data_IF_190057582078
#
_entry.id   IF_190057582078
#
_cell.length_a   1.000
_cell.length_b   1.000
_cell.length_c   1.000
_cell.angle_alpha   90.00
_cell.angle_beta   90.00
_cell.angle_gamma   90.00
#
_symmetry.space_group_name_H-M   'P 1'
#
loop_
_entity.id
_entity.type
_entity.pdbx_description
1 polymer ?
#
# COMPACT_ATOMS: atom_id res chain seq x y z
N UNK A 1 2.22 25.25 -9.14
CA UNK A 1 2.71 25.43 -10.76
C UNK A 1 4.53 24.67 -10.24
N UNK A 2 4.79 24.12 -11.61
CA UNK A 2 6.01 23.37 -11.50
C UNK A 2 6.10 23.26 -13.24
N UNK A 3 7.48 23.04 -13.21
CA UNK A 3 8.30 22.48 -14.31
C UNK A 3 8.71 21.45 -13.98
N UNK A 4 8.31 20.60 -15.04
CA UNK A 4 8.97 19.21 -14.78
C UNK A 4 9.52 18.68 -16.35
N UNK A 5 10.69 18.29 -16.28
CA UNK A 5 11.38 18.37 -17.27
C UNK A 5 12.84 17.07 -17.56
N UNK A 6 12.54 16.35 -18.30
CA UNK A 6 13.54 14.90 -18.99
C UNK A 6 14.54 15.26 -19.23
N UNK A 7 15.50 14.96 -18.66
CA UNK A 7 17.26 15.85 -18.61
C UNK A 7 17.88 14.96 -18.43
N UNK A 8 19.04 14.72 -19.02
CA UNK A 8 20.82 14.18 -18.63
C UNK A 8 21.07 14.76 -17.95
N UNK A 9 21.21 13.95 -16.57
CA UNK A 9 22.62 14.59 -15.83
C UNK A 9 23.45 14.10 -16.22
N UNK A 10 24.88 14.55 -15.74
CA UNK A 10 26.06 14.40 -15.64
C UNK A 10 27.57 14.77 -14.97
N UNK A 11 28.24 14.15 -14.32
CA UNK A 11 29.69 14.15 -13.56
C UNK A 11 30.53 13.50 -13.73
N UNK A 12 31.92 13.98 -14.18
CA UNK A 12 32.76 13.02 -13.83
C UNK A 12 32.73 12.22 -14.96
N UNK A 13 32.41 12.24 -16.21
CA UNK A 13 32.04 11.47 -17.31
C UNK A 13 31.03 9.81 -16.85
N UNK A 14 30.03 10.30 -15.15
CA UNK A 14 29.32 9.72 -15.26
C UNK A 14 28.39 10.20 -15.84
N UNK A 15 26.75 9.40 -16.44
CA UNK A 15 25.78 9.83 -17.05
C UNK A 15 24.43 9.37 -16.89
N UNK A 16 23.50 9.77 -16.26
CA UNK A 16 22.36 9.58 -15.94
C UNK A 16 20.72 10.37 -16.81
N UNK A 17 19.82 9.31 -16.92
CA UNK A 17 18.61 10.32 -17.28
C UNK A 17 18.22 10.45 -16.11
N UNK A 18 17.91 11.81 -15.55
CA UNK A 18 16.78 12.47 -14.75
C UNK A 18 15.70 13.30 -14.65
N UNK A 19 14.79 13.36 -13.79
CA UNK A 19 13.34 14.14 -14.10
C UNK A 19 13.93 15.63 -13.45
N UNK A 20 13.70 16.40 -13.36
CA UNK A 20 14.16 17.70 -13.40
C UNK A 20 12.36 18.32 -12.71
N UNK A 21 12.50 18.77 -11.43
CA UNK A 21 11.85 19.24 -10.79
C UNK A 21 11.78 20.64 -10.58
N UNK A 22 11.00 21.65 -11.39
CA UNK A 22 11.43 23.33 -11.00
C UNK A 22 10.28 23.67 -9.97
N UNK A 23 10.21 23.54 -9.03
CA UNK A 23 8.90 24.13 -7.70
C UNK A 23 9.72 25.42 -6.82
N UNK A 24 8.67 26.07 -6.81
CA UNK A 24 8.80 27.47 -5.54
C UNK A 24 9.34 26.67 -4.10
N UNK A 25 10.05 27.71 -3.60
CA UNK A 25 11.02 27.04 -2.58
C UNK A 25 9.56 26.75 -1.05
N UNK A 26 8.85 27.61 -1.70
CA UNK A 26 7.29 27.64 -0.25
C UNK A 26 6.49 26.47 -0.67
N UNK A 27 6.62 26.09 -1.88
CA UNK A 27 5.39 24.68 -2.28
C UNK A 27 7.05 23.47 -1.61
N UNK A 28 8.12 23.46 -1.83
CA UNK A 28 8.60 22.56 -1.37
C UNK A 28 8.74 22.30 0.20
N UNK A 29 8.83 23.76 1.13
CA UNK A 29 8.66 23.46 2.33
C UNK A 29 7.44 22.60 2.66
N UNK A 30 6.40 23.31 1.99
CA UNK A 30 4.90 22.76 2.39
C UNK A 30 4.76 20.90 2.45
N UNK A 31 5.05 20.42 1.18
CA UNK A 31 5.52 19.00 1.26
C UNK A 31 6.07 18.41 2.32
N UNK A 32 5.55 17.44 2.62
CA UNK A 32 5.91 16.59 4.31
C UNK A 32 7.06 15.93 3.82
N UNK A 33 8.26 16.83 3.44
CA UNK A 33 9.72 15.99 3.47
C UNK A 33 10.22 16.62 4.81
N UNK A 34 10.23 15.52 5.24
CA UNK A 34 10.95 15.55 6.68
C UNK A 34 12.23 16.03 6.95
N UNK A 35 12.81 16.86 7.69
CA UNK A 35 14.25 17.50 7.94
C UNK A 35 15.16 16.03 8.34
N UNK A 36 14.19 14.74 8.65
CA UNK A 36 15.16 13.35 8.47
C UNK A 36 15.39 13.14 7.07
N UNK A 37 14.57 13.15 5.91
CA UNK A 37 14.78 12.82 4.80
C UNK A 37 15.77 13.81 3.67
N UNK A 38 16.60 14.94 4.06
CA UNK A 38 17.39 15.75 3.80
C UNK A 38 18.12 15.86 4.39
N UNK A 39 19.71 16.01 3.50
CA UNK A 39 20.81 16.68 4.28
C UNK A 39 20.91 18.25 4.87
N UNK A 40 20.95 17.71 6.48
CA UNK A 40 21.14 18.73 7.05
C UNK A 40 21.72 20.22 6.44
N UNK A 41 20.07 21.49 6.46
CA UNK A 41 20.16 22.78 5.80
C UNK A 41 19.66 22.77 4.77
N UNK A 42 19.77 21.58 3.58
CA UNK A 42 19.60 21.70 2.57
C UNK A 42 17.91 22.36 1.90
N UNK A 43 17.02 22.41 2.44
CA UNK A 43 15.51 23.18 1.95
C UNK A 43 16.27 24.52 2.61
N UNK A 44 16.73 24.76 3.75
CA UNK A 44 16.71 26.39 4.01
C UNK A 44 17.62 26.86 2.38
N UNK A 45 18.82 26.40 2.20
CA UNK A 45 19.48 26.62 1.21
C UNK A 45 18.64 26.74 -0.36
N UNK A 46 17.70 25.95 -0.60
CA UNK A 46 16.91 25.69 -1.81
C UNK A 46 16.19 26.97 -1.68
N UNK A 47 16.58 27.54 -2.27
CA UNK A 47 15.75 28.97 -3.56
C UNK A 47 16.73 30.01 -2.80
N UNK A 48 17.48 30.15 -1.61
CA UNK A 48 18.48 31.30 -1.37
C UNK A 48 19.77 31.44 -2.05
N UNK A 49 20.35 29.99 -2.36
CA UNK A 49 21.48 29.71 -3.08
C UNK A 49 20.98 29.31 -4.64
N UNK A 50 21.85 29.12 -5.62
CA UNK A 50 21.65 28.78 -6.70
C UNK A 50 21.85 27.41 -6.72
N UNK A 51 21.40 26.48 -7.00
CA UNK A 51 21.53 25.22 -7.29
C UNK A 51 20.53 24.01 -6.96
N UNK A 52 20.87 22.23 -6.60
CA UNK A 52 19.50 21.92 -7.37
C UNK A 52 19.97 20.67 -5.41
N UNK A 53 18.76 19.72 -5.67
CA UNK A 53 18.63 19.23 -4.22
C UNK A 53 18.58 17.43 -5.72
N UNK A 54 19.26 16.77 -5.43
CA UNK A 54 19.34 15.50 -6.15
C UNK A 54 19.21 14.08 -5.28
N UNK A 55 18.30 13.18 -5.63
CA UNK A 55 18.04 12.03 -5.08
C UNK A 55 19.24 11.17 -4.20
N UNK A 56 19.33 10.63 -3.30
CA UNK A 56 19.99 9.93 -2.59
C UNK A 56 20.84 9.11 -3.34
N UNK A 57 19.70 8.17 -3.96
CA UNK A 57 20.53 7.10 -5.04
C UNK A 57 21.07 7.79 -6.40
N UNK A 58 20.57 8.53 -6.79
CA UNK A 58 20.88 9.24 -7.98
C UNK A 58 22.34 9.78 -7.40
N UNK A 59 22.92 10.68 -6.29
CA UNK A 59 24.10 11.11 -5.93
C UNK A 59 24.87 10.42 -5.81
N UNK A 60 24.23 8.91 -5.50
CA UNK A 60 26.07 7.94 -5.23
C UNK A 60 26.02 7.40 -6.73
N UNK A 61 24.75 7.11 -7.28
CA UNK A 61 25.28 6.62 -8.78
C UNK A 61 26.14 7.68 -9.75
N UNK A 62 25.82 9.09 -9.53
CA UNK A 62 26.86 9.97 -10.07
C UNK A 62 28.14 10.21 -9.39
N UNK A 63 28.34 9.60 -8.01
CA UNK A 63 29.76 9.95 -7.30
C UNK A 63 29.51 11.17 -6.55
N UNK A 64 28.33 12.12 -6.55
CA UNK A 64 28.47 13.41 -6.14
C UNK A 64 27.77 13.51 -4.27
N UNK A 65 28.33 14.50 -3.99
CA UNK A 65 27.73 14.90 -2.50
C UNK A 65 27.69 16.37 -2.39
N UNK A 66 27.87 17.03 -1.35
CA UNK A 66 26.82 18.52 -1.13
C UNK A 66 28.67 19.18 -1.00
N UNK A 67 28.15 20.52 -2.42
CA UNK A 67 29.12 21.12 -2.90
C UNK A 67 29.90 20.44 -4.02
N UNK A 68 29.33 19.54 -4.79
CA UNK A 68 29.82 19.24 -5.76
C UNK A 68 28.83 20.30 -7.03
N UNK A 69 29.62 19.82 -8.37
CA UNK A 69 28.72 20.40 -8.93
C UNK A 69 27.91 19.24 -10.26
N UNK A 70 26.84 19.64 -10.62
CA UNK A 70 26.53 18.38 -11.56
C UNK A 70 25.96 19.29 -12.63
N UNK A 71 25.94 18.66 -14.40
CA UNK A 71 25.62 19.35 -14.92
C UNK A 71 24.22 18.67 -15.67
N UNK A 72 23.18 19.77 -15.75
CA UNK A 72 22.12 19.15 -16.11
C UNK A 72 21.85 19.48 -17.92
N UNK A 73 21.76 18.62 -18.40
CA UNK A 73 21.93 18.59 -19.97
C UNK A 73 20.36 18.31 -20.84
N UNK A 74 19.57 19.83 -20.84
CA UNK A 74 18.37 19.60 -21.48
C UNK A 74 18.24 19.39 -22.97
N UNK A 75 17.54 18.19 -23.22
CA UNK A 75 17.29 17.51 -25.07
C UNK A 75 16.84 18.76 -26.14
N UNK A 76 15.72 19.46 -25.37
CA UNK A 76 15.40 20.95 -25.90
C UNK A 76 16.77 21.94 -26.03
N UNK A 77 17.45 21.77 -26.92
CA UNK A 77 18.55 22.88 -27.27
C UNK A 77 17.98 24.35 -28.25
N UNK A 78 18.87 24.70 -28.65
CA UNK A 78 18.88 25.92 -29.62
C UNK A 78 18.70 25.41 -30.97
N UNK A 79 17.83 25.35 -31.69
CA UNK A 79 17.59 25.14 -32.93
C UNK A 79 19.37 25.64 -33.71
N UNK A 80 19.41 24.89 -34.72
CA UNK A 80 21.16 25.63 -34.79
C UNK A 80 21.02 25.42 -36.45
N UNK A 81 21.89 25.73 -37.29
CA UNK A 81 21.80 25.75 -38.80
C UNK A 81 22.65 24.03 -39.06
N UNK A 82 23.13 23.61 -38.31
CA UNK A 82 23.45 22.10 -38.01
C UNK A 82 22.97 21.38 -37.21
N UNK A 83 21.17 21.44 -36.71
CA UNK A 83 20.92 20.99 -35.98
C UNK A 83 20.25 21.69 -34.68
N UNK A 84 19.76 20.97 -33.51
CA UNK A 84 19.67 21.11 -32.29
C UNK A 84 20.64 20.91 -31.65
N UNK A 85 21.24 21.79 -31.13
CA UNK A 85 22.24 21.91 -30.00
C UNK A 85 21.80 21.75 -28.50
N UNK A 86 21.93 20.96 -27.67
CA UNK A 86 21.19 20.69 -26.27
C UNK A 86 22.19 21.69 -25.20
N UNK A 87 20.87 21.96 -24.42
CA UNK A 87 21.39 23.20 -23.38
C UNK A 87 22.33 22.54 -21.59
N UNK A 88 23.33 22.59 -22.03
CA UNK A 88 24.02 21.77 -20.78
C UNK A 88 24.31 23.47 -19.58
N UNK A 89 24.28 22.62 -18.59
CA UNK A 89 24.42 23.64 -17.42
C UNK A 89 24.93 23.05 -16.07
N UNK A 90 26.02 23.60 -15.86
CA UNK A 90 26.35 23.39 -14.54
C UNK A 90 25.75 23.76 -13.23
N UNK A 91 25.50 23.30 -12.41
CA UNK A 91 24.66 23.76 -10.85
C UNK A 91 25.15 22.48 -9.78
N UNK A 92 25.68 23.62 -8.80
CA UNK A 92 26.04 23.24 -7.52
C UNK A 92 24.83 22.12 -6.52
N UNK A 93 25.25 20.95 -6.21
CA UNK A 93 24.77 20.43 -5.48
C UNK A 93 24.36 20.76 -4.36
N UNK A 94 23.20 21.74 -3.50
CA UNK A 94 23.06 22.10 -2.45
C UNK A 94 22.70 20.84 -0.99
N UNK A 95 22.40 19.71 -1.61
CA UNK A 95 22.36 18.39 -0.21
C UNK A 95 21.44 17.54 -1.03
N UNK A 96 21.10 16.00 -0.75
CA UNK A 96 20.90 15.40 -1.24
C UNK A 96 18.99 15.08 -0.42
N UNK A 97 18.39 14.33 -0.52
CA UNK A 97 16.89 14.08 -0.33
C UNK A 97 17.00 12.77 -0.56
N UNK A 98 16.12 12.28 0.19
CA UNK A 98 15.75 10.31 0.76
C UNK A 98 13.97 10.23 0.77
N UNK A 99 12.74 10.29 -0.58
CA UNK A 99 12.05 9.82 -0.08
C UNK A 99 11.87 8.84 0.40
N UNK A 100 12.25 7.44 -0.34
CA UNK A 100 11.94 6.40 0.77
C UNK A 100 11.31 5.27 -0.19
N UNK A 101 11.09 6.43 -1.78
CA UNK A 101 10.71 5.01 -2.68
C UNK A 101 12.14 5.35 -3.72
N UNK A 102 12.51 4.04 -4.38
CA UNK A 102 13.57 3.84 -4.69
C UNK A 102 13.89 4.38 -6.09
N UNK A 103 12.81 4.86 -7.08
CA UNK A 103 12.42 5.16 -8.12
C UNK A 103 12.56 6.88 -8.27
N UNK A 104 12.32 7.12 -6.99
CA UNK A 104 12.07 8.63 -7.14
C UNK A 104 13.69 8.97 -6.55
N UNK A 105 14.10 8.10 -5.98
CA UNK A 105 15.49 8.47 -5.37
C UNK A 105 16.48 8.62 -6.29
N UNK A 106 16.18 7.51 -7.25
CA UNK A 106 17.31 7.45 -8.21
C UNK A 106 16.71 8.42 -9.92
N UNK A 107 15.73 8.89 -9.62
CA UNK A 107 15.82 9.75 -10.91
C UNK A 107 15.36 11.52 -10.69
N UNK A 108 14.63 11.88 -9.59
CA UNK A 108 14.18 12.86 -8.97
C UNK A 108 15.54 14.19 -8.69
N UNK A 109 15.26 15.52 -9.31
CA UNK A 109 16.18 16.64 -8.92
C UNK A 109 15.17 17.77 -8.83
N UNK A 110 15.26 18.63 -7.70
CA UNK A 110 14.74 19.66 -7.53
C UNK A 110 15.27 20.67 -7.50
N UNK A 111 15.21 21.53 -8.65
CA UNK A 111 15.21 22.98 -8.83
C UNK A 111 14.34 23.95 -8.47
N UNK A 112 15.04 24.73 -7.77
CA UNK A 112 14.13 26.85 -7.62
C UNK A 112 13.65 26.79 -9.26
N UNK A 113 11.84 26.90 -9.00
CA UNK A 113 11.51 27.15 -10.29
C UNK A 113 12.00 29.01 -11.12
N UNK A 114 12.09 29.42 -10.81
CA UNK A 114 13.01 30.72 -11.72
C UNK A 114 14.19 30.22 -12.07
N UNK A 115 14.86 29.50 -11.62
CA UNK A 115 16.33 28.32 -12.14
C UNK A 115 15.80 27.92 -13.44
N UNK A 116 14.50 27.04 -12.95
CA UNK A 116 13.97 26.10 -13.98
C UNK A 116 13.77 26.78 -15.11
N UNK A 117 12.71 28.14 -15.09
CA UNK A 117 12.49 28.93 -15.96
C UNK A 117 13.66 29.52 -17.08
N UNK A 118 14.73 29.41 -16.67
CA UNK A 118 15.96 30.29 -17.37
C UNK A 118 16.09 29.16 -17.62
N UNK A 119 16.36 27.97 -16.93
CA UNK A 119 17.49 26.95 -17.66
C UNK A 119 16.47 26.25 -18.74
N UNK A 120 14.92 26.25 -19.03
CA UNK A 120 14.18 25.46 -19.92
C UNK A 120 13.66 26.74 -20.56
N UNK A 121 13.84 27.71 -20.74
CA UNK A 121 13.25 28.50 -21.08
C UNK A 121 12.21 29.00 -21.67
N UNK A 122 11.86 28.91 -20.23
CA UNK A 122 10.19 29.20 -20.09
C UNK A 122 10.04 30.14 -19.24
N UNK A 123 9.88 31.68 -19.81
CA UNK A 123 9.98 32.71 -18.88
C UNK A 123 8.40 33.27 -18.50
N UNK A 124 8.48 32.97 -16.75
CA UNK A 124 7.00 32.95 -16.23
C UNK A 124 5.94 32.04 -16.84
N UNK A 125 6.80 31.37 -17.28
CA UNK A 125 5.51 30.18 -17.46
C UNK A 125 6.12 28.90 -16.92
N UNK A 126 4.88 27.70 -16.93
CA UNK A 126 5.27 26.78 -15.81
C UNK A 126 4.31 25.63 -17.06
N UNK A 127 5.03 24.54 -17.29
CA UNK A 127 4.23 23.10 -18.11
C UNK A 127 3.08 22.52 -17.24
N UNK A 128 3.23 22.45 -16.12
CA UNK A 128 2.50 21.67 -15.64
C UNK A 128 1.64 22.46 -14.32
N UNK A 129 0.99 21.73 -13.27
CA UNK A 129 0.25 22.23 -12.12
C UNK A 129 -0.48 21.01 -11.66
N UNK A 130 0.50 20.84 -10.09
CA UNK A 130 -0.05 19.85 -9.58
C UNK A 130 -1.08 20.33 -8.30
N UNK A 131 -2.14 19.37 -8.80
CA UNK A 131 -3.07 19.83 -7.89
C UNK A 131 -2.95 18.68 -6.49
N UNK A 132 -3.70 18.93 -5.47
CA UNK A 132 -3.66 18.11 -4.33
C UNK A 132 -5.22 18.07 -3.46
N UNK A 133 -5.39 17.03 -3.60
CA UNK A 133 -7.25 16.68 -2.94
C UNK A 133 -7.19 16.46 -2.24
N UNK A 134 -7.75 16.18 -1.23
CA UNK A 134 -8.04 15.78 0.35
C UNK A 134 -8.31 14.44 0.28
N UNK A 135 -8.85 14.13 -0.60
CA UNK A 135 -9.31 12.02 -0.64
C UNK A 135 -8.94 11.78 -2.12
N UNK A 136 -7.54 11.27 -2.14
CA UNK A 136 -6.79 10.94 -3.40
C UNK A 136 -7.55 10.18 -4.14
N UNK A 137 -8.64 8.93 -3.48
CA UNK A 137 -9.45 8.16 -4.27
C UNK A 137 -10.50 8.95 -5.53
N UNK A 138 -11.30 9.76 -4.72
CA UNK A 138 -11.72 10.82 -5.96
C UNK A 138 -10.97 12.06 -6.74
N UNK A 139 -9.32 11.65 -6.32
CA UNK A 139 -8.62 12.44 -7.83
C UNK A 139 -9.37 12.05 -9.11
N UNK A 140 -10.43 11.48 -9.71
CA UNK A 140 -10.39 11.04 -11.49
C UNK A 140 -11.99 11.94 -11.57
N UNK A 141 -12.76 12.13 -10.67
CA UNK A 141 -13.71 12.81 -10.38
C UNK A 141 -13.56 14.48 -10.53
N UNK A 142 -12.20 14.79 -9.41
CA UNK A 142 -11.68 16.07 -9.85
C UNK A 142 -11.22 16.76 -11.34
N UNK A 143 -10.56 15.25 -11.71
CA UNK A 143 -9.86 15.86 -13.16
C UNK A 143 -10.77 15.85 -14.17
N UNK A 144 -12.21 15.14 -13.69
CA UNK A 144 -13.19 15.36 -14.70
C UNK A 144 -13.83 17.11 -14.48
N UNK A 145 -13.94 16.93 -13.66
CA UNK A 145 -14.28 18.32 -13.47
C UNK A 145 -13.56 19.84 -13.85
N UNK A 146 -12.40 19.51 -13.71
CA UNK A 146 -10.97 20.42 -14.15
C UNK A 146 -11.53 20.56 -15.56
N UNK A 147 -11.06 19.41 -16.58
CA UNK A 147 -11.34 18.77 -17.63
C UNK A 147 -12.66 19.76 -18.22
N UNK A 148 -13.47 19.93 -17.53
CA UNK A 148 -15.00 20.32 -18.12
C UNK A 148 -14.71 22.03 -18.04
N UNK A 149 -14.18 22.51 -17.39
CA UNK A 149 -14.11 23.70 -16.99
C UNK A 149 -12.83 24.19 -17.77
N UNK A 150 -11.61 23.79 -18.34
CA UNK A 150 -10.36 24.18 -18.67
C UNK A 150 -10.59 24.23 -20.31
N UNK A 151 -11.66 24.29 -20.83
CA UNK A 151 -11.52 23.70 -22.17
C UNK A 151 -10.11 24.01 -23.21
N UNK A 152 -9.57 23.51 -23.71
CA UNK A 152 -8.43 23.47 -24.83
C UNK A 152 -6.90 23.87 -23.82
N UNK A 153 -6.95 24.90 -23.12
CA UNK A 153 -6.30 25.80 -22.34
C UNK A 153 -5.19 24.58 -21.53
N UNK A 154 -5.07 23.13 -21.00
CA UNK A 154 -4.89 22.73 -20.31
C UNK A 154 -5.57 20.98 -20.34
N UNK A 155 -4.84 19.87 -19.83
CA UNK A 155 -5.46 18.58 -19.33
C UNK A 155 -5.03 18.06 -18.37
N UNK A 156 -6.12 18.01 -17.34
CA UNK A 156 -5.92 16.92 -16.09
C UNK A 156 -5.75 15.73 -16.24
N UNK A 157 -4.82 15.07 -15.50
CA UNK A 157 -4.77 13.61 -15.47
C UNK A 157 -4.37 13.23 -14.12
N UNK A 158 -5.67 12.22 -13.31
CA UNK A 158 -5.45 11.98 -12.24
C UNK A 158 -4.17 10.91 -12.41
N UNK A 159 -3.65 11.23 -10.61
CA UNK A 159 -2.55 10.32 -10.32
C UNK A 159 -3.03 8.68 -11.19
N UNK A 160 -4.56 7.97 -10.57
CA UNK A 160 -4.56 6.64 -11.31
C UNK A 160 -4.06 6.51 -12.91
N UNK A 161 -4.31 7.32 -14.13
CA UNK A 161 -4.09 7.32 -14.86
C UNK A 161 -2.21 7.02 -15.25
N UNK A 162 -1.55 7.53 -14.89
CA UNK A 162 0.07 7.26 -14.19
C UNK A 162 0.48 6.15 -14.29
N UNK A 163 -0.42 5.47 -13.07
CA UNK A 163 0.24 4.15 -12.52
C UNK A 163 -1.52 3.25 -12.55
N UNK A 164 -1.77 3.03 -14.05
CA UNK A 164 -3.04 1.80 -14.09
C UNK A 164 -2.47 0.93 -14.15
N UNK A 165 -1.28 0.39 -14.86
CA UNK A 165 -0.85 -0.84 -14.29
C UNK A 165 -0.73 -1.24 -12.86
N UNK A 166 0.13 -0.60 -11.98
CA UNK A 166 -0.11 -0.41 -10.55
C UNK A 166 -1.59 -0.78 -9.49
N UNK A 167 -2.14 0.22 -10.60
CA UNK A 167 -3.55 0.37 -9.93
C UNK A 167 -4.65 -0.88 -10.10
N UNK A 168 -4.61 -1.83 -11.83
CA UNK A 168 -4.79 -3.10 -11.89
C UNK A 168 -4.55 -3.88 -11.04
N UNK A 169 -3.25 -3.98 -10.98
CA UNK A 169 -2.31 -5.40 -10.47
C UNK A 169 -2.82 -4.96 -9.12
N UNK A 170 -2.65 -4.11 -7.90
CA UNK A 170 -3.30 -4.07 -6.83
C UNK A 170 -4.84 -4.37 -6.72
N UNK A 171 -5.75 -4.01 -7.62
CA UNK A 171 -7.05 -4.72 -7.91
C UNK A 171 -7.02 -6.25 -8.23
N UNK A 172 -6.50 -6.48 -8.62
CA UNK A 172 -6.11 -7.96 -9.15
C UNK A 172 -5.96 -8.52 -7.72
N UNK A 173 -4.32 -8.50 -7.02
CA UNK A 173 -4.21 -8.75 -5.76
C UNK A 173 -5.04 -8.84 -4.97
N UNK A 174 -5.92 -7.54 -4.17
CA UNK A 174 -7.25 -7.58 -3.73
C UNK A 174 -8.56 -8.99 -3.73
N UNK A 175 -8.45 -9.38 -4.64
CA UNK A 175 -9.53 -10.07 -5.19
C UNK A 175 -8.98 -11.34 -5.27
N UNK A 176 -7.82 -11.29 -5.80
CA UNK A 176 -7.09 -12.49 -4.96
C UNK A 176 -6.91 -12.84 -3.82
N UNK A 177 -6.33 -11.95 -2.98
CA UNK A 177 -6.50 -12.25 -1.57
C UNK A 177 -7.73 -12.44 -0.89
N UNK A 178 -8.63 -11.40 -1.49
CA UNK A 178 -10.49 -12.25 -1.03
C UNK A 178 -10.51 -13.24 -1.10
N UNK A 179 -10.40 -14.21 -2.47
CA UNK A 179 -10.21 -15.23 -2.52
C UNK A 179 -9.88 -16.36 -1.94
N UNK A 180 -8.34 -16.33 -1.72
CA UNK A 180 -7.65 -16.71 -0.64
C UNK A 180 -8.26 -16.73 0.80
N UNK A 181 -8.74 -15.55 1.09
CA UNK A 181 -9.00 -15.67 2.78
C UNK A 181 -10.70 -16.15 2.35
N UNK A 182 -11.37 -16.19 2.03
CA UNK A 182 -12.83 -16.91 1.98
C UNK A 182 -12.51 -18.47 1.86
N UNK A 183 -11.70 -18.97 0.87
CA UNK A 183 -11.00 -19.86 0.97
C UNK A 183 -10.77 -20.85 2.27
N UNK A 184 -9.87 -20.23 2.74
CA UNK A 184 -9.47 -20.30 4.45
C UNK A 184 -10.82 -20.85 5.31
N UNK A 185 -11.49 -19.64 5.21
CA UNK A 185 -12.63 -19.03 6.11
C UNK A 185 -13.77 -20.76 5.65
N UNK A 186 -13.62 -20.83 4.10
CA UNK A 186 -14.60 -22.46 4.16
C UNK A 186 -14.06 -23.48 4.76
N UNK A 187 -12.53 -24.00 4.33
CA UNK A 187 -11.36 -24.71 5.21
C UNK A 187 -11.80 -24.56 6.67
N UNK A 188 -11.94 -23.62 7.24
CA UNK A 188 -12.05 -23.32 8.69
C UNK A 188 -13.37 -24.23 9.07
N UNK A 189 -14.97 -23.81 8.17
CA UNK A 189 -16.29 -24.12 8.26
C UNK A 189 -16.22 -25.72 7.93
N UNK A 190 -15.55 -25.75 7.58
CA UNK A 190 -15.81 -27.84 7.18
C UNK A 190 -14.86 -28.34 8.51
N UNK A 191 -13.74 -27.70 8.81
CA UNK A 191 -13.42 -28.57 10.18
C UNK A 191 -14.30 -27.99 11.57
N UNK A 192 -15.04 -27.40 11.68
CA UNK A 192 -16.10 -27.00 12.31
C UNK A 192 -17.15 -28.09 12.51
N UNK A 193 -17.77 -28.24 10.76
CA UNK A 193 -18.48 -29.48 10.66
C UNK A 193 -18.09 -30.66 11.45
N UNK A 194 -16.73 -31.00 11.02
CA UNK A 194 -16.37 -32.46 11.06
C UNK A 194 -15.62 -32.47 12.37
N UNK A 195 -15.67 -31.61 13.27
CA UNK A 195 -15.57 -31.75 14.76
C UNK A 195 -16.87 -32.04 15.48
N UNK A 196 -17.55 -31.15 15.17
CA UNK A 196 -18.88 -31.39 15.68
C UNK A 196 -19.90 -32.77 15.47
N UNK A 197 -19.32 -33.00 14.05
CA UNK A 197 -20.33 -34.27 13.72
C UNK A 197 -19.54 -35.45 14.27
N UNK A 198 -18.76 -35.07 14.75
CA UNK A 198 -17.31 -36.37 15.80
C UNK A 198 -18.42 -36.13 17.26
N UNK A 199 -18.23 -35.10 17.89
CA UNK A 199 -18.60 -34.87 18.81
C UNK A 199 -20.36 -35.10 19.06
N UNK A 200 -20.89 -34.93 17.92
CA UNK A 200 -22.62 -35.64 18.15
C UNK A 200 -22.21 -37.34 18.34
N UNK A 201 -21.47 -37.65 17.32
CA UNK A 201 -21.32 -38.88 17.52
C UNK A 201 -20.75 -39.78 19.03
N UNK A 202 -20.00 -39.20 19.01
CA UNK A 202 -18.93 -39.27 20.66
C UNK A 202 -20.17 -39.25 22.02
N UNK A 203 -21.29 -38.03 21.74
CA UNK A 203 -21.80 -37.76 22.63
C UNK A 203 -23.06 -38.55 22.57
N UNK A 204 -23.81 -39.19 21.83
CA UNK A 204 -24.69 -40.01 20.80
C UNK A 204 -25.73 -40.77 22.06
N UNK A 205 -25.09 -41.61 22.47
CA UNK A 205 -25.40 -41.89 24.31
C UNK A 205 -26.16 -41.04 25.27
N UNK A 206 -25.11 -40.16 25.19
CA UNK A 206 -25.85 -39.19 26.27
C UNK A 206 -27.00 -38.56 25.76
N UNK A 207 -26.84 -37.92 24.63
CA UNK A 207 -27.77 -37.45 23.70
C UNK A 207 -29.03 -38.59 24.28
N UNK A 208 -28.94 -39.43 23.70
CA UNK A 208 -30.17 -40.89 23.77
C UNK A 208 -30.50 -40.64 25.22
N UNK A 209 -29.72 -40.91 26.20
CA UNK A 209 -30.03 -40.96 27.46
C UNK A 209 -31.30 -39.35 28.10
N UNK A 210 -30.70 -38.83 27.38
CA UNK A 210 -31.42 -36.87 27.69
C UNK A 210 -32.80 -36.85 27.22
N UNK A 211 -32.96 -37.84 25.90
CA UNK A 211 -34.16 -37.71 25.24
C UNK A 211 -35.28 -38.87 25.12
N UNK A 212 -34.85 -39.68 26.51
CA UNK A 212 -35.51 -40.84 26.81
C UNK A 212 -35.81 -40.20 28.42
N UNK A 213 -35.24 -39.51 28.64
CA UNK A 213 -35.87 -38.69 29.81
C UNK A 213 -36.46 -37.72 29.72
N UNK A 214 -37.09 -37.35 28.46
CA UNK A 214 -37.77 -36.16 27.88
C UNK A 214 -37.64 -35.01 27.68
N UNK A 215 -36.00 -34.98 27.30
CA UNK A 215 -35.48 -33.26 26.23
C UNK A 215 -35.96 -33.51 25.20
N UNK A 216 -37.03 -32.24 24.53
CA UNK A 216 -37.30 -32.08 23.70
C UNK A 216 -35.73 -32.06 22.48
N UNK A 217 -36.28 -32.49 21.24
CA UNK A 217 -34.70 -32.28 19.78
C UNK A 217 -34.74 -30.61 19.74
N UNK A 218 -35.50 -29.59 20.11
CA UNK A 218 -35.39 -28.11 20.35
C UNK A 218 -33.87 -28.28 21.59
N UNK A 219 -33.90 -28.40 22.70
CA UNK A 219 -33.01 -28.37 23.76
C UNK A 219 -31.70 -29.01 23.33
N UNK A 220 -31.95 -30.46 22.54
CA UNK A 220 -30.24 -30.36 22.12
C UNK A 220 -30.09 -30.05 20.82
N UNK A 221 -30.90 -29.43 20.14
CA UNK A 221 -30.29 -28.35 18.56
C UNK A 221 -29.65 -26.81 19.66
N UNK A 222 -30.25 -26.42 20.63
CA UNK A 222 -29.89 -25.75 21.07
C UNK A 222 -28.41 -25.58 21.93
N UNK A 223 -28.42 -26.91 22.73
CA UNK A 223 -27.28 -27.39 23.11
C UNK A 223 -25.91 -27.24 22.39
N UNK A 224 -25.83 -27.99 20.98
CA UNK A 224 -25.00 -28.07 19.72
C UNK A 224 -24.65 -26.89 19.54
N UNK A 225 -25.44 -26.24 19.31
CA UNK A 225 -26.04 -24.65 18.12
C UNK A 225 -25.00 -23.71 19.38
N UNK A 226 -25.49 -23.45 20.08
CA UNK A 226 -24.41 -23.08 21.26
C UNK A 226 -22.90 -23.05 21.33
N UNK A 227 -22.76 -24.41 21.70
CA UNK A 227 -21.57 -25.12 21.55
C UNK A 227 -21.03 -24.45 20.29
N UNK A 228 -21.39 -24.78 19.29
CA UNK A 228 -20.91 -24.57 18.03
C UNK A 228 -20.29 -22.91 17.68
N UNK A 229 -21.23 -21.91 17.98
CA UNK A 229 -21.70 -20.81 18.09
C UNK A 229 -20.79 -20.11 18.95
N UNK A 230 -19.99 -20.78 20.17
CA UNK A 230 -19.63 -20.16 21.27
C UNK A 230 -17.74 -20.42 20.32
N UNK A 231 -17.79 -21.57 20.07
CA UNK A 231 -16.48 -22.05 19.86
C UNK A 231 -16.17 -20.80 18.42
N UNK A 232 -17.34 -20.47 17.68
CA UNK A 232 -16.73 -19.69 16.35
C UNK A 232 -16.63 -18.20 16.87
N UNK A 233 -17.53 -17.66 17.86
CA UNK A 233 -16.97 -16.45 18.72
C UNK A 233 -16.02 -16.37 19.10
N UNK A 234 -15.52 -17.14 20.09
CA UNK A 234 -14.06 -16.99 20.78
C UNK A 234 -13.08 -17.38 19.66
N UNK A 235 -12.97 -17.94 18.73
CA UNK A 235 -12.18 -17.78 17.73
C UNK A 235 -12.48 -16.72 17.01
N UNK A 236 -13.24 -16.13 16.73
CA UNK A 236 -13.42 -15.14 15.80
C UNK A 236 -12.47 -13.73 16.81
N UNK A 237 -13.08 -13.86 17.73
CA UNK A 237 -12.55 -12.44 18.50
C UNK A 237 -10.68 -12.90 18.66
N UNK A 238 -10.40 -14.09 19.55
CA UNK A 238 -8.88 -14.34 18.97
C UNK A 238 -8.66 -14.20 17.93
N UNK A 239 -8.59 -14.45 16.38
CA UNK A 239 -7.87 -14.26 15.55
C UNK A 239 -8.06 -12.51 15.49
N UNK A 240 -9.51 -11.92 15.45
CA UNK A 240 -9.03 -10.50 15.61
C UNK A 240 -8.18 -9.89 16.50
N UNK A 241 -7.72 -10.22 17.38
CA UNK A 241 -7.18 -9.24 18.09
C UNK A 241 -5.61 -10.20 18.08
N UNK A 242 -5.48 -11.16 17.50
CA UNK A 242 -4.00 -11.50 17.21
C UNK A 242 -3.45 -10.91 15.75
N UNK A 243 -4.75 -11.04 14.79
CA UNK A 243 -4.25 -10.36 13.61
C UNK A 243 -4.10 -8.60 14.24
N UNK A 244 -4.88 -8.21 14.58
CA UNK A 244 -4.54 -7.17 14.97
C UNK A 244 -3.19 -6.41 15.54
N UNK A 245 -3.07 -7.01 16.37
CA UNK A 245 -1.59 -7.36 17.31
C UNK A 245 -0.30 -7.14 16.05
N UNK A 246 -0.64 -8.38 15.17
CA UNK A 246 0.18 -8.64 14.47
C UNK A 246 0.84 -7.16 13.87
N UNK A 247 -0.77 -6.89 12.72
CA UNK A 247 -0.53 -6.22 12.16
C UNK A 247 0.44 -4.42 12.55
N UNK A 248 -0.22 -4.50 13.80
CA UNK A 248 0.67 -3.14 14.46
C UNK A 248 1.97 -2.93 15.04
N UNK A 249 2.59 -4.50 14.95
CA UNK A 249 3.69 -4.68 15.12
C UNK A 249 4.45 -4.90 13.95
N UNK A 250 4.07 -4.91 12.63
CA UNK A 250 4.33 -5.59 11.41
C UNK A 250 6.21 -5.25 11.38
N UNK A 251 6.36 -3.56 11.79
CA UNK A 251 7.91 -2.83 11.24
C UNK A 251 8.59 -3.91 12.69
N UNK A 252 8.79 -4.20 13.89
CA UNK A 252 9.11 -4.77 14.99
C UNK A 252 9.10 -6.33 14.40
N UNK A 253 8.15 -7.34 14.07
CA UNK A 253 8.49 -8.67 13.11
C UNK A 253 9.45 -8.69 12.09
N UNK A 254 9.34 -7.56 11.18
CA UNK A 254 10.20 -7.57 9.98
C UNK A 254 11.63 -7.07 9.95
N UNK A 255 11.91 -6.26 11.17
CA UNK A 255 13.56 -6.35 11.84
C UNK A 255 13.85 -7.19 12.20
N UNK A 256 13.31 -8.47 12.78
CA UNK A 256 13.36 -9.60 13.36
C UNK A 256 14.07 -10.58 12.35
N UNK A 257 12.71 -10.50 11.29
CA UNK A 257 12.79 -11.49 10.58
C UNK A 257 14.22 -11.67 9.92
N UNK A 258 14.26 -10.01 9.26
CA UNK A 258 15.77 -9.49 8.95
C UNK A 258 16.93 -9.86 9.92
N UNK A 259 16.95 -9.51 10.97
CA UNK A 259 18.80 -9.66 11.49
C UNK A 259 18.42 -11.31 11.89
N UNK A 260 17.65 -12.25 11.42
CA UNK A 260 17.72 -13.70 11.55
C UNK A 260 18.13 -14.12 9.87
N UNK A 261 17.32 -13.60 8.96
CA UNK A 261 17.44 -14.09 7.42
C UNK A 261 18.49 -13.55 6.44
N UNK A 262 18.94 -12.13 7.04
CA UNK A 262 18.97 -11.14 5.71
C UNK A 262 18.49 -9.86 5.75
N UNK A 263 18.31 -9.48 4.47
CA UNK A 263 17.76 -8.76 4.19
C UNK A 263 16.37 -9.25 3.51
N UNK A 264 14.98 -9.47 4.18
CA UNK A 264 13.85 -10.28 3.00
C UNK A 264 13.09 -9.10 1.86
N UNK A 265 13.30 -8.22 2.38
CA UNK A 265 12.41 -6.87 1.50
C UNK A 265 13.64 -5.67 0.89
N UNK A 266 14.91 -6.52 -0.35
CA UNK A 266 15.09 -5.25 -0.54
C UNK A 266 14.71 -4.26 -1.37
N UNK A 267 15.06 -3.03 -0.92
CA UNK A 267 14.27 -1.77 -1.59
C UNK A 267 14.51 -1.65 -2.68
N UNK A 268 15.41 -2.06 -3.07
CA UNK A 268 15.72 -2.06 -5.25
C UNK A 268 14.42 -2.96 -5.59
N UNK A 269 13.99 -4.17 -5.34
CA UNK A 269 12.95 -4.75 -5.72
C UNK A 269 11.94 -4.32 -5.55
N UNK A 270 10.98 -3.91 -4.33
CA UNK A 270 9.84 -3.50 -3.50
C UNK A 270 9.34 -2.27 -3.42
N UNK A 271 10.76 -1.47 -3.75
CA UNK A 271 10.35 -0.05 -4.17
C UNK A 271 9.97 0.09 -3.03
N UNK A 272 9.89 -0.31 -1.55
CA UNK A 272 9.48 0.33 -0.14
C UNK A 272 10.59 0.01 1.02
N UNK A 273 10.78 1.28 1.72
CA UNK A 273 12.00 0.89 2.38
C UNK A 273 11.51 0.12 3.79
N UNK A 274 10.11 0.31 3.78
CA UNK A 274 9.02 -0.24 5.08
C UNK A 274 7.71 -0.58 4.51
N UNK A 275 7.67 -2.06 4.86
CA UNK A 275 6.20 -2.25 4.66
C UNK A 275 5.12 -1.42 5.62
N UNK A 276 4.49 -1.26 4.35
CA UNK A 276 3.21 -0.29 4.73
C UNK A 276 2.04 -1.14 5.29
N UNK A 277 1.56 -1.14 6.56
CA UNK A 277 0.38 -1.52 7.16
C UNK A 277 -0.67 -0.54 7.76
N UNK A 278 -1.61 -0.83 7.03
CA UNK A 278 -2.81 -0.09 7.30
C UNK A 278 -3.96 -0.61 7.78
N UNK A 279 -4.51 -0.49 8.62
CA UNK A 279 -5.43 -0.58 9.43
C UNK A 279 -6.93 -0.71 9.23
N UNK A 280 -7.76 -1.02 8.01
CA UNK A 280 -8.89 -0.91 7.85
C UNK A 280 -9.65 -1.32 8.61
N UNK A 281 -10.16 -0.42 9.07
CA UNK A 281 -11.30 -0.87 10.36
C UNK A 281 -13.09 -1.44 9.31
N UNK A 282 -12.77 -0.96 8.56
CA UNK A 282 -14.19 -1.30 7.77
C UNK A 282 -13.97 -2.82 7.45
N UNK A 283 -12.76 -2.95 6.81
CA UNK A 283 -12.90 -4.85 6.44
C UNK A 283 -12.20 -5.50 7.51
N UNK A 284 -11.45 -5.27 8.45
CA UNK A 284 -11.44 -6.14 9.56
C UNK A 284 -12.76 -6.45 10.25
N UNK A 285 -14.28 -5.26 10.30
CA UNK A 285 -15.53 -5.65 10.80
C UNK A 285 -16.37 -6.66 9.49
N UNK A 286 -15.62 -6.22 8.69
CA UNK A 286 -16.25 -7.06 7.58
C UNK A 286 -16.10 -8.33 7.74
N UNK A 287 -14.59 -9.11 7.71
CA UNK A 287 -14.17 -10.31 7.85
C UNK A 287 -15.02 -11.13 9.25
N UNK A 288 -14.66 -10.19 10.14
CA UNK A 288 -15.39 -10.57 11.25
C UNK A 288 -16.42 -11.15 11.60
N UNK A 289 -17.66 -10.39 10.92
CA UNK A 289 -18.93 -10.36 10.17
C UNK A 289 -19.31 -11.85 9.55
N UNK A 290 -18.25 -11.83 8.53
CA UNK A 290 -18.39 -13.22 7.52
C UNK A 290 -17.89 -14.26 8.58
N UNK A 291 -17.09 -14.56 9.11
CA UNK A 291 -16.27 -15.58 9.57
C UNK A 291 -17.69 -15.59 11.01
N UNK A 292 -18.00 -15.20 11.60
CA UNK A 292 -18.68 -14.85 12.70
C UNK A 292 -20.68 -16.28 11.85
N UNK A 293 -20.96 -15.19 10.84
CA UNK A 293 -21.90 -16.01 10.00
C UNK A 293 -21.57 -17.19 9.49
N UNK A 294 -20.48 -17.82 8.84
CA UNK A 294 -20.19 -18.98 8.42
C UNK A 294 -19.87 -19.88 9.46
N UNK A 295 -19.36 -19.32 10.51
CA UNK A 295 -19.42 -20.64 11.35
C UNK A 295 -20.50 -20.84 12.09
N UNK A 296 -21.51 -19.92 12.25
CA UNK A 296 -22.64 -20.02 12.74
C UNK A 296 -23.55 -21.23 11.73
N UNK A 297 -23.56 -20.86 10.41
CA UNK A 297 -23.86 -21.46 9.43
C UNK A 297 -23.67 -23.20 9.33
N UNK A 298 -22.32 -22.80 9.42
CA UNK A 298 -21.72 -24.56 10.03
C UNK A 298 -22.39 -25.10 10.69
N UNK A 299 -22.38 -24.54 11.97
CA UNK A 299 -22.76 -25.42 13.11
C UNK A 299 -24.17 -25.89 12.84
N UNK A 300 -25.18 -25.22 11.96
CA UNK A 300 -26.71 -25.48 11.96
C UNK A 300 -26.52 -27.26 11.45
N UNK A 301 -25.98 -27.78 10.69
CA UNK A 301 -26.18 -28.75 10.32
C UNK A 301 -25.56 -30.35 11.33
N UNK A 302 -24.70 -29.82 11.88
CA UNK A 302 -24.06 -30.75 13.09
C UNK A 302 -25.26 -30.84 14.31
N UNK A 303 -26.15 -29.60 14.47
CA UNK A 303 -26.84 -29.74 15.25
C UNK A 303 -28.16 -29.95 15.09
N UNK A 304 -28.40 -30.07 14.40
CA UNK A 304 -29.89 -30.57 13.43
C UNK A 304 -29.84 -32.33 13.59
N UNK A 305 -28.34 -32.70 13.03
CA UNK A 305 -28.30 -34.11 12.79
C UNK A 305 -28.03 -34.45 14.54
N UNK A 306 -27.59 -34.00 15.19
CA UNK A 306 -27.70 -34.27 16.82
C UNK A 306 -28.98 -34.49 17.00
N UNK A 307 -30.07 -33.48 17.17
CA UNK A 307 -31.40 -33.67 16.96
C UNK A 307 -32.35 -34.58 17.10
N UNK A 308 -31.81 -35.21 15.82
CA UNK A 308 -32.30 -36.11 14.83
C UNK A 308 -32.03 -37.43 15.39
N UNK A 309 -31.32 -37.63 16.31
CA UNK A 309 -30.74 -38.96 16.53
C UNK A 309 -32.19 -39.74 17.39
N UNK A 310 -32.02 -41.01 16.73
CA UNK A 310 -32.96 -41.83 17.02
C UNK A 310 -32.60 -42.58 18.68
N UNK A 311 -33.14 -42.26 19.60
CA UNK A 311 -32.31 -42.52 21.07
C UNK A 311 -32.74 -44.77 20.86
N UNK A 312 -33.29 -45.11 20.17
CA UNK A 312 -32.87 -46.66 20.24
C UNK A 312 -31.67 -46.88 19.41
N UNK A 313 -31.78 -46.75 18.30
CA UNK A 313 -30.32 -47.11 17.64
C UNK A 313 -29.33 -46.34 18.25
N UNK A 314 -29.32 -45.29 18.99
CA UNK A 314 -28.04 -45.04 19.70
C UNK A 314 -27.56 -45.99 21.13
N UNK A 315 -28.76 -46.45 21.54
CA UNK A 315 -28.52 -47.49 22.92
C UNK A 315 -28.41 -49.08 22.15
N UNK A 316 -29.03 -49.43 20.74
CA UNK A 316 -28.73 -50.94 20.53
C UNK A 316 -27.24 -51.22 20.06
N UNK A 317 -26.73 -50.30 19.30
CA UNK A 317 -25.18 -50.49 19.03
C UNK A 317 -24.09 -50.22 19.96
N UNK A 318 -23.66 -51.46 20.59
CA UNK A 318 -22.67 -52.02 21.01
C UNK A 318 -21.49 -52.89 20.04
#
# INVERSE_FOLDING_TARGET
>A
PQIQQQVMITNAGRARGALVRGVAPAELRKRSLNAEQMTDGALARFGTEDGVLVGDRLARTLGVQRGDSVTIVAPEGKATVFGTVPRARAYPVLGTFKLGMSEYDNLLVFMPLPQAQLHFQLPEMVNQIEVFVDNPDLAWLVSQEINADVLDAAYATPWQSNYQYLANALKVERNVMFLILTLIILIAAFNIISSLVMLVHDKGRGIAILRTMGSTQSTILRIFFLTGASIGAVGTLSGVMVGVAFTLNIQTIQGWVESLFGQVFPPEIYYLTRLPAKIDSGEVVTIALISLGLSFLATVYPAWRAARLDPVEALRYE
#
